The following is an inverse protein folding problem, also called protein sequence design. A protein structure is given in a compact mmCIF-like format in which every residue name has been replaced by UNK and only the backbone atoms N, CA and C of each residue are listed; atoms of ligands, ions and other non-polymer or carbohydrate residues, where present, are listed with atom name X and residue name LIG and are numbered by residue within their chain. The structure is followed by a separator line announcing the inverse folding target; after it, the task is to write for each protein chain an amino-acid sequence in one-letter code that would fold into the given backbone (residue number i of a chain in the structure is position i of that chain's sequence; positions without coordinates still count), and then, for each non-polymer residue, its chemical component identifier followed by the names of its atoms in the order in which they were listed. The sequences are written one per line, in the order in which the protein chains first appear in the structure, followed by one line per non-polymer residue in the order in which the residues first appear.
data_IF_908816050273
#
_entry.id   IF_908816050273
#
_cell.length_a   1.000
_cell.length_b   1.000
_cell.length_c   1.000
_cell.angle_alpha   90.00
_cell.angle_beta   90.00
_cell.angle_gamma   90.00
#
_symmetry.space_group_name_H-M   'P 1'
#
loop_
_entity.id
_entity.type
_entity.pdbx_description
1 polymer ?
#
# COMPACT_ATOMS: atom_id res chain seq x y z
N UNK A 1 -40.80 53.91 -49.45
CA UNK A 1 -40.22 55.36 -48.57
C UNK A 1 -40.12 54.88 -47.80
N UNK A 2 -38.86 55.08 -47.48
CA UNK A 2 -38.67 55.69 -45.76
C UNK A 2 -38.39 54.27 -44.81
N UNK A 3 -37.76 53.62 -44.49
CA UNK A 3 -36.58 53.49 -42.73
C UNK A 3 -36.78 55.34 -42.26
N UNK A 4 -36.66 55.28 -40.92
CA UNK A 4 -35.60 54.53 -39.99
C UNK A 4 -36.15 54.11 -38.69
N UNK A 5 -35.52 53.03 -37.92
CA UNK A 5 -34.23 53.15 -37.15
C UNK A 5 -34.57 53.89 -35.37
N UNK A 6 -34.62 52.30 -34.59
CA UNK A 6 -33.92 52.76 -33.14
C UNK A 6 -34.15 51.88 -32.25
N UNK A 7 -32.91 51.19 -31.87
CA UNK A 7 -32.67 50.40 -30.70
C UNK A 7 -33.91 49.88 -28.78
N UNK A 8 -33.94 49.17 -28.78
CA UNK A 8 -33.21 48.59 -27.51
C UNK A 8 -34.06 47.27 -27.06
N UNK A 9 -33.23 46.24 -26.64
CA UNK A 9 -32.36 46.22 -26.04
C UNK A 9 -32.18 44.51 -25.95
N UNK A 10 -30.70 43.71 -26.28
CA UNK A 10 -30.03 42.67 -26.76
C UNK A 10 -30.31 41.91 -25.21
N UNK A 11 -31.45 40.72 -25.26
CA UNK A 11 -30.79 39.52 -24.44
C UNK A 11 -30.37 38.53 -25.24
N UNK A 12 -28.88 38.61 -24.60
CA UNK A 12 -28.24 37.02 -24.97
C UNK A 12 -28.33 35.57 -24.07
N UNK A 13 -29.57 35.03 -24.79
CA UNK A 13 -29.29 34.02 -23.93
C UNK A 13 -28.33 32.98 -23.81
N UNK A 14 -27.14 33.17 -23.72
CA UNK A 14 -26.03 32.29 -23.75
C UNK A 14 -26.55 30.86 -23.20
N UNK A 15 -26.43 29.47 -23.73
CA UNK A 15 -26.53 27.89 -23.22
C UNK A 15 -25.31 28.38 -22.37
N UNK A 16 -25.80 27.78 -21.03
CA UNK A 16 -24.87 27.72 -20.04
C UNK A 16 -24.34 25.88 -20.03
N UNK A 17 -22.89 26.09 -20.96
CA UNK A 17 -22.83 24.89 -21.03
C UNK A 17 -21.79 24.84 -19.69
N UNK A 18 -22.77 23.85 -18.57
CA UNK A 18 -22.18 23.13 -17.80
C UNK A 18 -21.42 22.17 -17.74
N UNK A 19 -20.30 22.17 -18.73
CA UNK A 19 -19.15 20.59 -18.35
C UNK A 19 -18.66 20.16 -17.11
N UNK A 20 -19.57 19.79 -16.50
CA UNK A 20 -19.32 19.02 -15.45
C UNK A 20 -17.95 18.77 -15.37
N UNK A 21 -16.90 18.80 -15.67
CA UNK A 21 -15.79 17.37 -15.48
C UNK A 21 -15.65 17.60 -14.14
N UNK A 22 -16.81 16.67 -13.43
CA UNK A 22 -16.28 15.88 -12.33
C UNK A 22 -14.57 15.24 -12.54
N UNK A 23 -13.61 16.02 -12.27
CA UNK A 23 -12.47 15.48 -11.59
C UNK A 23 -12.57 14.85 -10.32
N UNK A 24 -12.95 13.60 -10.95
CA UNK A 24 -12.86 12.67 -9.45
C UNK A 24 -11.79 12.51 -8.94
N UNK A 25 -11.42 13.48 -7.90
CA UNK A 25 -9.94 13.63 -6.90
C UNK A 25 -11.12 12.45 -6.08
N UNK A 26 -10.60 11.28 -6.73
CA UNK A 26 -10.41 10.00 -5.93
C UNK A 26 -9.21 10.41 -4.95
N UNK A 27 -9.35 10.79 -3.36
CA UNK A 27 -8.21 10.29 -2.70
C UNK A 27 -8.20 9.26 -2.94
N UNK A 28 -7.25 8.72 -3.79
CA UNK A 28 -6.64 7.55 -3.75
C UNK A 28 -6.61 6.63 -2.13
N UNK A 29 -7.10 5.96 -1.58
CA UNK A 29 -7.23 5.32 -0.59
C UNK A 29 -6.21 4.60 -0.20
N UNK A 30 -5.14 4.61 0.63
CA UNK A 30 -3.63 3.53 0.72
C UNK A 30 -4.31 2.11 0.80
N UNK A 31 -3.90 1.37 0.00
CA UNK A 31 -4.08 -0.15 0.20
C UNK A 31 -3.05 -0.86 1.51
N UNK A 32 -3.22 -0.69 2.36
CA UNK A 32 -2.85 -1.97 3.78
C UNK A 32 -2.11 -3.14 2.82
N UNK A 33 -1.35 -3.27 2.26
CA UNK A 33 -0.61 -4.93 2.09
C UNK A 33 0.16 -5.55 2.99
N UNK A 34 0.14 -5.46 4.77
CA UNK A 34 0.63 -6.04 5.58
C UNK A 34 -0.99 -6.63 5.95
N UNK A 35 -1.83 -6.04 6.11
CA UNK A 35 -3.77 -6.40 6.10
C UNK A 35 -4.02 -7.09 5.09
N UNK A 36 -3.91 -6.94 3.68
CA UNK A 36 -4.25 -7.77 2.59
C UNK A 36 -3.84 -9.14 2.83
N UNK A 37 -2.25 -9.47 2.74
CA UNK A 37 -1.64 -10.45 3.50
C UNK A 37 -1.89 -11.05 4.41
N UNK A 38 -2.70 -10.51 5.65
CA UNK A 38 -3.14 -11.08 6.88
C UNK A 38 -2.00 -11.52 7.98
N UNK A 39 -0.91 -10.92 7.85
CA UNK A 39 0.35 -10.88 8.66
C UNK A 39 -0.45 -10.33 9.77
N UNK A 40 0.28 -11.98 11.16
CA UNK A 40 -0.26 -11.70 12.50
C UNK A 40 0.74 -12.48 13.29
N UNK A 41 0.77 -11.71 14.35
CA UNK A 41 1.63 -12.16 15.74
C UNK A 41 1.05 -13.68 16.13
N UNK A 42 0.07 -14.36 15.49
CA UNK A 42 -0.04 -15.81 15.75
C UNK A 42 0.51 -16.69 14.94
N UNK A 43 1.45 -16.28 13.87
CA UNK A 43 2.19 -16.94 13.13
C UNK A 43 3.65 -17.37 13.48
N UNK A 44 4.14 -18.49 13.39
CA UNK A 44 5.04 -18.62 13.85
C UNK A 44 6.32 -17.90 13.36
N UNK A 45 6.79 -17.63 14.01
CA UNK A 45 8.29 -16.90 13.86
C UNK A 45 7.99 -15.53 13.65
N UNK A 46 6.50 -14.84 13.60
CA UNK A 46 6.11 -13.66 13.66
C UNK A 46 5.74 -13.25 15.54
N UNK A 47 6.21 -11.84 15.40
CA UNK A 47 6.58 -11.35 17.15
C UNK A 47 6.48 -9.69 16.97
N UNK A 48 5.14 -9.46 17.79
CA UNK A 48 4.67 -8.10 17.61
C UNK A 48 5.74 -7.11 18.50
N UNK A 49 6.70 -6.07 18.13
CA UNK A 49 7.83 -5.70 18.87
C UNK A 49 8.16 -3.93 18.43
N UNK A 50 8.89 -2.84 19.05
CA UNK A 50 8.48 -1.56 19.26
C UNK A 50 8.91 -1.45 17.48
N UNK A 51 8.35 -0.40 17.21
CA UNK A 51 8.26 -0.07 15.68
C UNK A 51 9.56 1.08 15.26
N UNK A 52 9.52 2.11 14.68
CA UNK A 52 9.81 2.95 14.62
C UNK A 52 10.24 4.35 15.60
N UNK A 53 9.06 4.65 16.01
CA UNK A 53 9.23 5.48 16.97
C UNK A 53 8.92 4.55 18.75
N UNK A 54 9.75 4.95 19.49
CA UNK A 54 9.18 4.19 20.99
C UNK A 54 8.49 4.77 21.29
N UNK A 55 8.06 6.49 21.23
CA UNK A 55 7.54 7.25 22.14
C UNK A 55 7.41 8.28 20.93
N UNK A 56 5.79 8.99 21.03
CA UNK A 56 5.54 9.79 20.21
C UNK A 56 5.11 11.42 20.88
N UNK A 57 5.40 12.77 20.48
CA UNK A 57 4.93 14.02 21.34
C UNK A 57 3.42 13.52 21.59
N UNK A 58 3.28 13.95 22.57
CA UNK A 58 1.43 13.37 22.67
C UNK A 58 1.12 12.94 23.57
N UNK A 59 1.48 11.20 23.00
CA UNK A 59 1.05 9.89 23.40
C UNK A 59 2.31 9.08 23.75
N UNK A 60 2.14 8.39 25.06
CA UNK A 60 3.31 7.07 25.34
C UNK A 60 3.63 6.11 24.96
N UNK A 61 2.29 5.69 23.93
CA UNK A 61 2.37 4.73 22.99
C UNK A 61 3.42 4.87 22.09
N UNK A 62 4.37 3.27 21.77
CA UNK A 62 4.92 3.07 21.10
C UNK A 62 4.65 2.39 20.03
N UNK A 63 5.12 2.94 18.75
CA UNK A 63 4.97 2.51 17.51
C UNK A 63 4.77 0.55 17.57
N UNK A 64 4.44 -0.12 16.94
CA UNK A 64 4.74 -1.11 16.65
C UNK A 64 4.57 -2.07 15.23
N UNK A 65 5.42 -3.16 15.20
CA UNK A 65 5.64 -3.89 13.99
C UNK A 65 5.56 -5.02 13.79
N UNK A 66 5.59 -5.65 13.21
CA UNK A 66 5.63 -7.26 13.03
C UNK A 66 7.35 -7.52 13.00
N UNK A 67 8.18 -8.11 14.21
CA UNK A 67 9.15 -8.69 13.91
C UNK A 67 8.85 -10.51 12.93
N UNK A 68 9.91 -10.79 12.10
CA UNK A 68 9.82 -12.18 11.66
C UNK A 68 10.89 -12.62 11.49
N UNK A 69 11.26 -13.54 12.07
CA UNK A 69 12.83 -14.62 12.32
C UNK A 69 12.42 -15.55 11.54
N UNK A 70 11.50 -16.48 10.80
CA UNK A 70 11.65 -17.43 10.22
C UNK A 70 11.12 -17.26 8.92
N UNK A 71 11.12 -18.27 8.17
CA UNK A 71 10.57 -18.25 6.86
C UNK A 71 9.20 -18.41 7.07
N UNK A 72 8.43 -16.84 6.10
CA UNK A 72 7.08 -17.24 6.22
C UNK A 72 6.82 -16.86 5.20
N UNK A 73 5.77 -17.56 4.48
CA UNK A 73 5.68 -17.17 2.87
C UNK A 73 3.94 -17.10 2.60
N UNK A 74 3.57 -15.84 2.65
CA UNK A 74 2.41 -14.78 2.85
C UNK A 74 1.88 -14.84 1.07
N UNK A 75 0.78 -15.08 0.87
CA UNK A 75 -0.01 -14.61 -0.35
C UNK A 75 -1.17 -14.13 -0.51
N UNK A 76 -1.84 -13.23 -1.73
CA UNK A 76 -2.96 -13.22 -2.01
C UNK A 76 -2.77 -12.71 -3.24
N UNK A 77 -4.63 -13.31 -3.59
CA UNK A 77 -4.28 -12.52 -5.35
C UNK A 77 -4.49 -11.01 -5.30
N UNK A 78 -4.20 -10.90 -6.29
CA UNK A 78 -3.69 -9.29 -6.55
C UNK A 78 -5.29 -8.86 -6.87
N UNK A 79 -5.92 -9.59 -7.20
CA UNK A 79 -7.68 -8.78 -7.07
C UNK A 79 -7.93 -8.17 -6.06
N UNK A 80 -7.68 -9.01 -5.36
CA UNK A 80 -7.81 -8.59 -3.87
C UNK A 80 -7.86 -6.90 -2.99
N UNK A 81 -6.70 -6.30 -4.00
CA UNK A 81 -6.42 -5.14 -4.06
C UNK A 81 -7.05 -4.18 -4.67
N UNK A 82 -7.96 -4.46 -5.71
CA UNK A 82 -8.45 -3.86 -7.08
C UNK A 82 -9.43 -5.23 -7.11
N UNK A 83 -10.30 -5.05 -6.36
CA UNK A 83 -11.86 -5.82 -6.59
C UNK A 83 -12.86 -5.48 -8.11
N UNK A 84 -12.59 -4.34 -8.29
CA UNK A 84 -13.42 -3.49 -9.52
C UNK A 84 -12.32 -2.65 -10.42
N UNK A 85 -11.28 -2.69 -10.01
CA UNK A 85 -10.30 -1.56 -10.66
C UNK A 85 -9.25 -2.09 -11.22
N UNK A 86 -8.38 -1.86 -12.06
CA UNK A 86 -7.43 -2.08 -12.92
C UNK A 86 -6.25 -1.42 -11.71
N UNK A 87 -4.72 -2.18 -11.83
CA UNK A 87 -3.20 -2.04 -11.24
C UNK A 87 -3.54 -0.18 -11.61
N UNK A 88 -2.98 0.55 -11.23
CA UNK A 88 -2.95 1.87 -11.38
C UNK A 88 -1.63 2.07 -12.15
N UNK A 89 -1.86 3.30 -12.98
CA UNK A 89 -0.34 3.32 -14.32
C UNK A 89 0.37 4.13 -13.38
N UNK A 90 0.34 5.01 -12.74
CA UNK A 90 1.11 5.35 -11.63
C UNK A 90 0.69 5.83 -10.21
N UNK A 91 1.64 5.29 -9.22
CA UNK A 91 1.41 5.03 -8.30
C UNK A 91 2.56 4.75 -7.48
N UNK A 92 2.69 4.91 -5.77
CA UNK A 92 3.57 4.99 -4.71
C UNK A 92 3.41 3.81 -4.34
N UNK A 93 4.56 3.07 -3.86
CA UNK A 93 5.20 2.00 -3.29
C UNK A 93 5.83 2.01 -2.24
N UNK A 94 4.61 1.88 -0.28
CA UNK A 94 5.79 2.46 0.43
C UNK A 94 5.66 1.53 1.61
N UNK A 95 7.16 1.64 2.29
CA UNK A 95 7.44 0.60 3.21
C UNK A 95 7.89 1.27 4.72
N UNK A 96 7.83 0.92 5.63
CA UNK A 96 8.80 1.59 7.31
C UNK A 96 9.13 -0.04 7.55
N UNK A 97 10.83 0.13 7.32
CA UNK A 97 10.61 -1.34 7.60
C UNK A 97 12.40 -1.10 8.20
N UNK A 98 12.59 -2.39 8.90
CA UNK A 98 14.23 -2.30 9.52
C UNK A 98 14.39 -4.14 9.17
N UNK A 99 15.05 -4.38 7.56
CA UNK A 99 15.69 -5.16 7.34
C UNK A 99 17.10 -5.68 8.35
N UNK A 100 17.47 -7.19 8.53
CA UNK A 100 18.75 -8.02 8.52
C UNK A 100 19.72 -7.52 8.11
N UNK A 101 20.89 -7.12 8.62
CA UNK A 101 22.34 -6.13 8.07
C UNK A 101 22.70 -7.05 6.89
N UNK A 102 23.08 -6.84 5.61
CA UNK A 102 23.27 -8.07 4.57
C UNK A 102 21.80 -8.53 3.55
N UNK A 103 20.79 -8.50 4.07
CA UNK A 103 20.14 -9.04 3.66
C UNK A 103 19.69 -8.58 2.01
N UNK A 104 19.49 -9.36 0.94
CA UNK A 104 19.46 -9.23 -0.46
C UNK A 104 17.48 -10.14 -0.87
N UNK A 105 17.03 -9.44 -0.22
CA UNK A 105 15.38 -10.34 -0.58
C UNK A 105 14.34 -8.82 -1.24
N UNK A 106 13.33 -9.58 -2.00
CA UNK A 106 12.51 -9.05 -2.46
C UNK A 106 11.16 -8.99 -1.26
N UNK A 107 10.97 -7.66 -1.00
CA UNK A 107 9.79 -7.62 0.62
C UNK A 107 9.04 -8.00 0.28
N UNK A 108 8.22 -7.77 -1.32
CA UNK A 108 7.13 -7.33 -1.36
C UNK A 108 7.28 -7.74 -2.81
N UNK A 109 6.61 -8.90 -4.18
CA UNK A 109 6.45 -9.23 -4.99
C UNK A 109 5.32 -9.26 -5.80
N UNK A 110 5.23 -8.90 -6.96
CA UNK A 110 3.91 -8.98 -7.57
C UNK A 110 3.89 -9.64 -8.95
N UNK A 111 2.96 -11.42 -9.05
CA UNK A 111 3.51 -11.90 -10.05
C UNK A 111 1.52 -11.84 -10.84
N UNK A 112 2.35 -11.96 -12.67
CA UNK A 112 1.46 -12.17 -13.09
C UNK A 112 0.25 -13.89 -13.11
N UNK A 113 -0.24 -14.36 -14.17
CA UNK A 113 -0.70 -15.60 -14.57
C UNK A 113 0.59 -16.10 -14.79
N UNK A 114 1.60 -16.09 -15.51
CA UNK A 114 2.52 -16.82 -16.14
C UNK A 114 3.33 -17.14 -15.18
N UNK A 115 3.55 -16.59 -13.85
CA UNK A 115 4.48 -16.29 -12.95
C UNK A 115 5.57 -15.38 -12.97
N UNK A 116 5.36 -14.75 -14.26
CA UNK A 116 6.28 -13.62 -14.47
C UNK A 116 6.28 -12.56 -13.13
N UNK A 117 7.00 -11.97 -12.60
CA UNK A 117 7.43 -10.97 -11.67
C UNK A 117 7.32 -9.70 -12.48
N UNK A 118 6.26 -8.78 -12.21
CA UNK A 118 5.51 -7.53 -12.54
C UNK A 118 5.94 -6.56 -11.96
N UNK A 119 6.32 -6.61 -10.38
CA UNK A 119 6.92 -5.74 -9.58
C UNK A 119 7.48 -5.97 -8.21
N UNK A 120 8.61 -5.75 -7.95
CA UNK A 120 9.04 -5.98 -6.69
C UNK A 120 9.83 -4.26 -6.30
N UNK A 121 9.67 -4.73 -4.97
CA UNK A 121 10.49 -4.19 -3.14
C UNK A 121 11.54 -4.63 -3.01
N UNK A 122 12.56 -4.36 -3.51
CA UNK A 122 13.99 -4.94 -2.94
C UNK A 122 14.68 -4.14 -1.86
N UNK A 123 14.85 -5.53 -0.79
CA UNK A 123 15.70 -5.20 0.44
C UNK A 123 17.19 -5.23 0.17
N UNK A 124 18.10 -4.45 -0.10
CA UNK A 124 19.42 -4.64 -0.43
C UNK A 124 20.27 -3.48 -0.66
N UNK A 125 21.76 -3.97 -0.69
CA UNK A 125 22.49 -2.49 -0.70
C UNK A 125 22.44 -2.66 -2.35
N UNK A 126 22.50 -1.18 -3.06
CA UNK A 126 22.01 -1.40 -4.23
C UNK A 126 20.85 -1.70 -4.74
N UNK A 127 19.94 -1.18 -3.89
CA UNK A 127 18.31 -2.19 -4.28
C UNK A 127 17.72 -2.00 -6.07
N UNK A 128 17.17 -3.00 -6.70
CA UNK A 128 16.68 -2.65 -7.84
C UNK A 128 15.30 -2.57 -7.62
N UNK A 129 14.60 -1.56 -8.33
CA UNK A 129 13.00 -1.52 -8.26
C UNK A 129 12.58 -2.29 -9.98
N UNK A 130 12.33 -3.50 -9.53
CA UNK A 130 11.55 -4.58 -10.23
C UNK A 130 10.29 -4.34 -10.80
N UNK A 131 10.32 -3.96 -12.48
CA UNK A 131 8.98 -3.71 -12.53
C UNK A 131 9.07 -4.16 -14.44
N UNK A 132 8.10 -4.76 -14.47
CA UNK A 132 7.46 -5.43 -15.73
C UNK A 132 6.16 -5.27 -16.38
N UNK A 133 6.04 -4.33 -17.23
CA UNK A 133 4.52 -4.21 -17.53
C UNK A 133 4.00 -5.81 -18.88
N UNK A 134 2.75 -5.15 -19.46
CA UNK A 134 2.42 -6.69 -19.87
C UNK A 134 2.87 -6.89 -21.33
N UNK A 135 3.80 -5.97 -21.57
CA UNK A 135 4.58 -6.03 -23.18
C UNK A 135 6.04 -6.61 -22.74
N UNK A 136 6.35 -6.87 -21.13
CA UNK A 136 7.97 -7.14 -20.70
C UNK A 136 8.66 -6.28 -20.80
N UNK A 137 8.22 -4.80 -20.59
CA UNK A 137 9.18 -3.49 -21.05
C UNK A 137 9.61 -3.49 -19.34
N UNK A 138 10.28 -2.22 -18.75
CA UNK A 138 11.72 -2.98 -19.17
C UNK A 138 12.10 -4.25 -19.26
N UNK A 139 13.10 -4.14 -20.30
CA UNK A 139 13.84 -6.17 -19.74
C UNK A 139 14.56 -5.71 -18.70
N UNK A 140 14.90 -6.81 -17.71
CA UNK A 140 15.74 -6.88 -16.72
C UNK A 140 16.98 -6.24 -16.62
N UNK A 141 17.62 -6.01 -17.85
CA UNK A 141 18.78 -5.17 -18.23
C UNK A 141 18.97 -3.87 -17.96
N UNK A 142 17.45 -3.27 -17.76
CA UNK A 142 16.50 -1.99 -17.71
C UNK A 142 16.56 -1.55 -16.75
N UNK A 143 16.35 -2.11 -15.84
CA UNK A 143 15.71 -2.04 -14.42
C UNK A 143 16.32 -0.94 -13.59
N UNK A 144 15.48 -0.04 -12.99
CA UNK A 144 16.51 1.17 -12.21
C UNK A 144 17.05 0.12 -11.26
N UNK A 145 18.55 0.53 -10.78
CA UNK A 145 18.88 0.52 -9.32
C UNK A 145 19.66 1.79 -9.07
N UNK A 146 18.81 1.55 -8.08
CA UNK A 146 19.82 3.01 -6.93
C UNK A 146 21.16 2.17 -6.01
N UNK A 147 22.04 2.49 -6.93
CA UNK A 147 23.73 1.97 -6.62
C UNK A 147 24.23 2.83 -5.50
N UNK A 148 23.56 3.82 -5.12
CA UNK A 148 24.59 4.40 -3.88
C UNK A 148 23.74 4.04 -2.47
N UNK A 149 22.54 3.32 -2.36
CA UNK A 149 21.70 3.04 -1.44
C UNK A 149 22.06 1.72 -0.53
N UNK A 150 22.00 1.76 0.90
CA UNK A 150 21.85 0.73 1.36
C UNK A 150 20.94 0.41 2.41
N UNK A 151 19.47 -0.64 2.08
CA UNK A 151 18.31 -0.88 2.53
C UNK A 151 18.59 -1.50 3.73
N UNK A 152 19.78 -2.52 4.06
CA UNK A 152 19.99 -3.74 4.49
C UNK A 152 21.60 -3.66 5.38
N UNK A 153 21.27 -1.82 5.80
CA UNK A 153 22.28 -1.91 6.89
C UNK A 153 22.08 -2.12 8.62
N UNK A 154 20.57 -2.62 8.52
CA UNK A 154 20.26 -3.00 10.08
C UNK A 154 19.65 -2.39 10.99
N UNK A 155 19.54 -1.08 10.45
CA UNK A 155 18.51 0.13 11.10
C UNK A 155 16.89 0.53 10.04
N UNK A 156 16.40 0.95 10.85
CA UNK A 156 14.54 1.34 10.28
C UNK A 156 14.71 2.33 9.24
N UNK A 157 14.14 2.33 7.85
CA UNK A 157 14.23 2.65 6.65
C UNK A 157 12.77 3.33 6.43
N UNK A 158 12.41 4.76 5.97
CA UNK A 158 11.22 5.17 5.59
C UNK A 158 11.31 4.48 3.62
N UNK A 159 10.70 3.94 2.97
CA UNK A 159 11.21 3.44 1.59
C UNK A 159 10.22 4.07 1.13
N UNK A 160 9.98 4.80 -0.30
CA UNK A 160 9.18 5.18 -0.73
C UNK A 160 9.10 5.36 -2.15
N UNK A 161 8.94 4.63 -2.88
CA UNK A 161 8.68 4.66 -4.67
C UNK A 161 7.60 5.17 -5.27
N UNK A 162 8.12 6.72 -6.02
CA UNK A 162 6.79 7.10 -6.67
C UNK A 162 7.02 6.56 -8.13
N UNK A 163 6.33 6.31 -8.65
CA UNK A 163 6.36 5.32 -10.13
C UNK A 163 5.05 6.64 -11.02
N UNK A 164 5.88 7.63 -12.09
CA UNK A 164 5.13 8.49 -12.34
C UNK A 164 5.44 8.44 -13.85
N UNK A 165 4.48 8.32 -15.09
CA UNK A 165 5.07 8.40 -16.41
C UNK A 165 5.88 7.53 -16.82
N UNK A 166 7.27 7.96 -17.35
CA UNK A 166 8.48 7.06 -17.54
C UNK A 166 9.51 6.83 -16.45
N UNK A 167 9.45 7.35 -15.47
CA UNK A 167 10.16 7.21 -14.31
C UNK A 167 9.81 6.52 -12.86
N UNK A 168 11.07 6.19 -12.34
CA UNK A 168 10.98 5.78 -10.52
C UNK A 168 11.83 6.96 -9.78
N UNK A 169 11.34 7.65 -8.64
CA UNK A 169 11.61 8.37 -8.02
C UNK A 169 11.69 7.17 -6.36
N UNK A 170 12.96 7.53 -5.71
CA UNK A 170 12.82 6.92 -4.38
C UNK A 170 13.41 8.06 -3.36
N UNK A 171 12.19 8.30 -2.38
CA UNK A 171 12.04 9.24 -1.11
C UNK A 171 12.65 8.09 -0.01
N UNK A 172 13.79 8.13 0.15
CA UNK A 172 14.79 7.50 1.51
C UNK A 172 14.65 8.72 2.80
N UNK A 173 13.61 8.06 3.67
CA UNK A 173 13.97 8.38 5.22
C UNK A 173 13.32 10.05 5.13
N UNK A 174 12.70 10.26 4.83
CA UNK A 174 11.50 11.55 4.19
C UNK A 174 12.19 12.37 2.98
N UNK A 175 13.58 12.10 2.24
CA UNK A 175 14.28 12.74 1.76
C UNK A 175 14.10 12.17 0.25
N UNK A 176 13.88 13.55 -0.71
CA UNK A 176 14.30 12.70 -2.25
C UNK A 176 15.90 12.64 -2.72
N UNK A 177 15.87 11.30 -3.05
CA UNK A 177 17.56 10.86 -3.12
C UNK A 177 17.63 10.25 -4.89
N UNK A 178 16.78 9.81 -5.45
CA UNK A 178 16.95 9.65 -6.84
C UNK A 178 16.02 9.88 -7.50
N UNK A 179 16.09 10.06 -9.11
CA UNK A 179 15.04 9.54 -9.97
C UNK A 179 15.53 9.07 -10.73
N UNK A 180 15.02 8.23 -11.59
CA UNK A 180 15.47 7.06 -13.02
C UNK A 180 14.57 6.94 -13.64
N UNK A 181 15.14 6.80 -15.11
CA UNK A 181 14.60 5.99 -16.01
C UNK A 181 13.61 5.15 -15.74
N UNK A 182 12.28 4.85 -16.10
CA UNK A 182 11.27 3.51 -16.17
C UNK A 182 10.74 3.24 -17.45
N UNK A 183 11.50 2.67 -17.99
CA UNK A 183 11.45 2.55 -19.74
C UNK A 183 10.46 1.68 -20.20
N UNK A 184 9.47 1.88 -19.43
CA UNK A 184 7.91 0.84 -19.36
C UNK A 184 7.40 1.42 -20.85
N UNK A 185 6.35 0.60 -21.25
CA UNK A 185 5.69 0.98 -22.42
C UNK A 185 4.85 2.12 -22.72
N UNK A 186 4.30 2.56 -24.09
CA UNK A 186 3.62 3.90 -24.20
C UNK A 186 1.94 3.86 -22.99
N UNK A 187 1.84 2.64 -23.17
CA UNK A 187 0.36 1.87 -22.20
C UNK A 187 0.53 0.94 -21.25
N UNK A 188 1.57 1.12 -20.05
CA UNK A 188 1.87 -0.15 -19.24
C UNK A 188 0.96 -0.72 -18.64
N UNK A 189 0.98 -1.36 -18.29
CA UNK A 189 -0.40 -2.23 -17.31
C UNK A 189 0.35 -3.61 -16.83
N UNK A 190 0.21 -3.33 -15.72
CA UNK A 190 0.45 -4.58 -14.57
C UNK A 190 -0.97 -5.57 -14.47
N UNK A 191 -0.74 -6.29 -14.22
CA UNK A 191 -2.00 -7.73 -14.68
C UNK A 191 -2.18 -8.05 -13.01
N UNK A 192 -3.87 -7.88 -12.77
CA UNK A 192 -4.19 -7.94 -11.12
C UNK A 192 -4.49 -9.51 -11.01
N UNK A 193 -4.26 -10.45 -12.27
CA UNK A 193 -4.84 -11.52 -12.68
C UNK A 193 -4.19 -12.65 -11.84
N UNK A 194 -2.53 -12.18 -10.87
CA UNK A 194 -2.02 -13.14 -10.49
C UNK A 194 -2.12 -12.31 -8.94
N UNK A 195 -0.43 -13.23 -8.72
CA UNK A 195 -0.69 -13.19 -6.67
C UNK A 195 0.23 -12.16 -6.31
N UNK A 196 0.44 -11.59 -5.37
CA UNK A 196 1.28 -11.00 -4.57
C UNK A 196 1.56 -12.07 -3.20
N UNK A 197 3.39 -11.75 -3.23
CA UNK A 197 3.76 -12.49 -2.42
C UNK A 197 4.57 -11.51 -0.77
N UNK A 198 4.97 -11.74 -0.28
CA UNK A 198 5.33 -11.35 0.90
C UNK A 198 6.73 -12.03 1.38
N UNK A 199 7.95 -11.19 1.55
CA UNK A 199 9.33 -11.52 2.17
C UNK A 199 10.04 -12.58 1.30
N UNK A 200 9.41 -13.21 0.18
CA UNK A 200 10.64 -13.80 -0.88
C UNK A 200 9.52 -14.05 -2.14
N UNK A 201 10.68 -14.02 -3.16
CA UNK A 201 10.53 -14.69 -4.57
C UNK A 201 9.52 -16.11 -4.43
N UNK A 202 9.01 -16.65 -5.74
CA UNK A 202 8.46 -17.70 -5.32
C UNK A 202 9.26 -18.89 -5.58
N UNK A 203 10.49 -18.40 -6.06
CA UNK A 203 11.34 -19.51 -6.55
C UNK A 203 12.61 -19.25 -5.29
N UNK A 204 12.80 -18.50 -4.70
CA UNK A 204 13.34 -18.14 -4.03
C UNK A 204 14.15 -18.69 -2.68
N UNK A 205 15.28 -19.52 -2.29
CA UNK A 205 15.54 -19.51 -0.86
C UNK A 205 15.41 -18.71 0.40
N UNK A 206 16.11 -17.64 -0.16
CA UNK A 206 15.93 -16.40 0.77
C UNK A 206 14.64 -16.43 0.86
N UNK A 207 14.66 -15.32 2.40
CA UNK A 207 13.35 -14.97 2.75
C UNK A 207 13.66 -13.94 4.14
N UNK A 208 12.43 -12.40 3.93
CA UNK A 208 12.31 -11.54 4.47
C UNK A 208 12.92 -11.94 6.10
N UNK A 209 14.26 -11.48 6.58
CA UNK A 209 13.89 -11.53 8.38
C UNK A 209 13.86 -10.07 8.58
N UNK A 210 13.82 -9.42 9.87
CA UNK A 210 13.44 -7.89 10.52
C UNK A 210 12.26 -7.63 10.89
N UNK A 211 11.85 -6.52 10.84
CA UNK A 211 10.93 -5.80 11.26
C UNK A 211 10.27 -5.00 10.27
N UNK A 212 9.07 -5.02 10.24
CA UNK A 212 8.03 -3.87 9.39
C UNK A 212 7.15 -3.24 9.81
N UNK A 213 6.63 -2.42 10.05
CA UNK A 213 5.17 -1.67 10.55
C UNK A 213 4.67 -0.90 9.77
N UNK A 214 4.93 -0.95 8.22
CA UNK A 214 3.90 -0.54 7.74
C UNK A 214 4.19 -0.85 5.89
N UNK A 215 3.56 -1.05 5.15
CA UNK A 215 3.68 -1.40 3.77
C UNK A 215 2.39 -1.25 2.57
N UNK A 216 2.07 -0.22 2.16
CA UNK A 216 1.26 0.50 1.86
C UNK A 216 1.48 1.03 0.04
N UNK A 217 0.73 0.25 -1.17
CA UNK A 217 -0.03 1.00 -2.50
C UNK A 217 -0.84 1.93 -2.60
N UNK A 218 -0.61 2.75 -3.02
CA UNK A 218 -1.46 4.24 -3.13
C UNK A 218 -1.23 4.95 -4.73
N UNK A 219 -2.96 4.56 -5.09
CA UNK A 219 -2.68 4.97 -6.80
C UNK A 219 -2.02 6.62 -6.95
N UNK A 220 -1.94 7.54 -5.93
CA UNK A 220 -1.45 8.77 -6.38
C UNK A 220 -0.15 8.60 -5.89
N UNK A 221 1.00 8.69 -7.28
CA UNK A 221 2.58 9.21 -7.25
C UNK A 221 3.34 9.88 -5.91
N UNK A 222 2.28 11.24 -6.05
CA UNK A 222 2.72 11.88 -5.33
C UNK A 222 2.38 11.49 -3.38
N UNK A 223 2.20 10.75 -2.72
CA UNK A 223 1.99 10.35 -1.85
C UNK A 223 3.48 9.40 -1.14
N UNK A 224 4.15 9.15 -2.20
CA UNK A 224 5.50 8.53 -1.98
C UNK A 224 6.38 10.01 -1.23
N UNK A 225 6.63 11.62 -1.75
CA UNK A 225 6.99 12.40 -1.72
C UNK A 225 6.55 13.17 -0.18
N UNK A 226 5.20 12.50 0.02
CA UNK A 226 4.66 13.25 1.37
C UNK A 226 4.37 11.91 2.46
N UNK A 227 5.14 10.71 2.31
CA UNK A 227 4.73 9.78 2.44
C UNK A 227 5.36 9.77 4.41
N UNK A 228 6.17 10.97 5.13
CA UNK A 228 6.93 10.90 5.87
C UNK A 228 5.13 12.33 6.56
N UNK A 229 4.65 12.83 6.22
CA UNK A 229 3.95 13.73 6.69
C UNK A 229 2.26 13.12 7.18
N UNK A 230 2.33 12.45 5.78
CA UNK A 230 0.43 11.95 5.61
C UNK A 230 0.46 10.58 6.01
N UNK A 231 1.46 9.49 6.26
CA UNK A 231 1.38 8.33 6.62
C UNK A 231 2.24 8.27 8.04
N UNK A 232 3.65 8.34 7.86
CA UNK A 232 4.51 7.74 9.13
C UNK A 232 5.32 9.05 9.62
N UNK A 233 4.99 9.94 10.47
CA UNK A 233 5.84 11.21 10.45
C UNK A 233 6.91 11.01 11.48
N UNK A 234 7.71 11.59 11.82
CA UNK A 234 8.97 11.70 12.96
C UNK A 234 8.06 11.40 14.38
N UNK A 235 8.84 11.07 15.11
CA UNK A 235 8.53 10.97 16.56
C UNK A 235 7.75 11.84 17.38
N UNK A 236 7.81 13.42 17.10
CA UNK A 236 7.77 14.96 17.66
C UNK A 236 5.81 15.01 17.36
N UNK A 237 5.60 14.07 16.22
CA UNK A 237 4.49 14.15 15.64
C UNK A 237 3.35 12.67 15.84
N UNK A 238 1.93 12.82 16.34
CA UNK A 238 1.57 11.71 16.34
C UNK A 238 1.30 10.81 14.83
N UNK A 239 0.70 9.27 15.12
CA UNK A 239 0.69 8.62 13.54
C UNK A 239 -0.49 9.39 13.72
N UNK A 240 -0.69 9.59 12.29
CA UNK A 240 -2.23 9.62 11.25
C UNK A 240 -3.24 8.47 11.33
N UNK A 241 -2.89 7.22 11.94
CA UNK A 241 -3.82 6.54 11.90
C UNK A 241 -3.63 5.33 13.42
N UNK A 242 -4.87 4.81 13.84
CA UNK A 242 -4.76 3.88 14.82
C UNK A 242 -3.48 2.61 14.63
N UNK A 243 -2.30 2.28 15.44
CA UNK A 243 -1.42 2.04 15.47
C UNK A 243 -2.47 0.04 15.24
N UNK A 244 -1.69 -0.53 14.86
CA UNK A 244 -1.76 -2.10 14.39
C UNK A 244 -3.30 -2.89 15.64
N UNK A 245 -2.87 -1.96 16.60
CA UNK A 245 -4.17 -2.81 17.96
C UNK A 245 -5.68 -2.44 17.96
N UNK A 246 -5.73 -0.98 17.21
CA UNK A 246 -7.31 -0.76 17.27
C UNK A 246 -8.06 -1.40 16.22
N UNK A 247 -7.61 -1.74 15.11
CA UNK A 247 -8.96 -2.52 14.16
C UNK A 247 -8.64 -4.00 14.75
N UNK A 248 -7.44 -4.92 15.51
CA UNK A 248 -7.72 -6.11 16.12
C UNK A 248 -8.44 -6.00 17.68
N UNK A 249 -8.35 -5.46 18.21
CA UNK A 249 -9.25 -4.94 19.60
C UNK A 249 -10.87 -4.52 19.07
N UNK A 250 -11.06 -3.69 18.22
CA UNK A 250 -11.90 -3.68 17.99
C UNK A 250 -13.11 -4.88 17.09
N UNK A 251 -11.99 -5.56 16.37
CA UNK A 251 -12.30 -6.75 15.49
C UNK A 251 -12.86 -7.70 16.61
N UNK A 252 -11.87 -8.02 17.31
CA UNK A 252 -11.81 -9.33 18.82
C UNK A 252 -13.61 -8.74 19.30
N UNK A 253 -13.41 -7.45 20.04
CA UNK A 253 -14.91 -6.85 19.99
C UNK A 253 -15.77 -7.34 19.76
N UNK A 254 -16.01 -6.52 18.75
CA UNK A 254 -17.75 -7.37 17.63
C UNK A 254 -17.33 -8.19 17.22
N UNK A 255 -16.50 -9.53 17.06
CA UNK A 255 -16.37 -10.54 16.76
C UNK A 255 -17.06 -11.35 18.37
N UNK A 256 -16.51 -11.10 19.32
CA UNK A 256 -16.93 -11.95 20.62
C UNK A 256 -18.40 -11.40 20.65
N UNK A 257 -19.13 -10.18 20.55
CA UNK A 257 -20.41 -9.62 20.64
C UNK A 257 -21.15 -10.28 20.22
N UNK A 258 -20.59 -10.85 18.82
CA UNK A 258 -21.82 -11.47 17.70
C UNK A 258 -21.92 -13.23 18.17
N UNK A 259 -20.41 -13.28 18.58
CA UNK A 259 -20.99 -14.78 19.23
C UNK A 259 -21.40 -15.15 20.62
N UNK A 260 -21.78 -14.15 21.39
CA UNK A 260 -22.56 -14.00 22.29
C UNK A 260 -23.91 -13.89 21.66
N UNK A 261 -23.81 -13.14 21.25
CA UNK A 261 -25.90 -12.68 20.75
C UNK A 261 -26.49 -13.88 20.14
N UNK A 262 -25.41 -14.57 19.34
CA UNK A 262 -25.78 -15.95 18.81
C UNK A 262 -25.73 -17.16 19.84
N UNK A 263 -25.18 -17.14 21.13
CA UNK A 263 -25.50 -17.78 22.11
C UNK A 263 -26.63 -17.39 22.80
N UNK A 264 -26.98 -16.37 23.06
CA UNK A 264 -28.26 -15.97 23.64
C UNK A 264 -29.54 -16.05 22.95
N UNK A 265 -29.36 -16.27 21.52
CA UNK A 265 -30.79 -16.41 20.06
C UNK A 265 -31.41 -18.03 20.34
N UNK A 266 -29.45 -18.01 20.69
CA UNK A 266 -29.61 -20.10 20.60
C UNK A 266 -30.86 -20.47 22.37
N UNK A 267 -30.46 -19.60 23.39
CA UNK A 267 -31.09 -19.88 24.55
C UNK A 267 -32.63 -19.75 24.51
N UNK A 268 -32.94 -18.36 24.17
CA UNK A 268 -33.90 -17.95 23.51
C UNK A 268 -34.84 -18.89 22.97
N UNK A 269 -34.78 -19.46 21.86
CA UNK A 269 -35.13 -20.33 21.01
C UNK A 269 -35.33 -21.67 22.14
N UNK A 270 -34.47 -22.23 22.58
CA UNK A 270 -34.72 -23.42 23.37
C UNK A 270 -35.46 -23.12 24.46
N UNK A 271 -35.44 -21.92 25.79
CA UNK A 271 -36.53 -22.01 26.32
C UNK A 271 -37.92 -21.64 25.82
N UNK A 272 -38.13 -20.91 24.83
CA UNK A 272 -39.76 -21.35 23.99
C UNK A 272 -39.93 -22.29 23.53
N UNK A 273 -38.94 -23.11 23.32
CA UNK A 273 -39.51 -24.57 22.95
C UNK A 273 -39.74 -25.31 24.49
N UNK A 274 -39.21 -25.18 25.30
CA UNK A 274 -39.88 -25.66 26.65
C UNK A 274 -41.03 -25.10 27.79
N UNK A 275 -41.24 -23.93 26.82
CA UNK A 275 -42.62 -23.42 27.65
C UNK A 275 -43.90 -23.34 26.67
N UNK A 276 -43.72 -23.93 25.42
CA UNK A 276 -44.87 -25.10 24.86
C UNK A 276 -45.04 -26.16 24.68
N UNK A 277 -44.67 -27.27 25.66
CA UNK A 277 -44.81 -28.39 26.02
C UNK A 277 -45.30 -28.55 27.18
#
# INVERSE_FOLDING_TARGET
YTFPIHLTRLKLLAPLMLTDVALSIFVATPIDLIKTLALSEDMEGVSLEAGLCTSRKGRAETDLSFKINKKIQLSAPTKQLFPDLPFPVDFSLMTTVKAVKGSQVFLFSLYDTQGTQQLGLELARSPVFLYEDHQGQPTPELYPTFRKINLADGKWHRIAYSVEGQSVTLYLDCEKVETLDLLRGPDPHVSTDGVIVFGTRLLDEEVFEGQIQQLLLVADPRAAETYCRDYIPDCDAPLPYDSIFIETEEVRLCTTFKSHAKKMLFYIENTQKHLTT
#
